data_IF_295382068123
#
_entry.id   IF_295382068123
#
_cell.length_a   1.000
_cell.length_b   1.000
_cell.length_c   1.000
_cell.angle_alpha   90.00
_cell.angle_beta   90.00
_cell.angle_gamma   90.00
#
_symmetry.space_group_name_H-M   'P 1'
#
loop_
_entity.id
_entity.type
_entity.pdbx_description
1 polymer ?
#
# COMPACT_ATOMS: atom_id res chain seq x y z
N UNK A 1 -9.84 -25.58 28.21
CA UNK A 1 -10.25 -24.35 28.16
C UNK A 1 -11.01 -24.47 26.79
N UNK A 2 -12.28 -23.61 26.41
CA UNK A 2 -12.80 -23.14 25.03
C UNK A 2 -11.79 -22.59 23.94
N UNK A 3 -11.57 -22.66 22.83
CA UNK A 3 -10.62 -21.73 22.24
C UNK A 3 -10.73 -20.27 22.45
N UNK A 4 -9.82 -19.32 22.47
CA UNK A 4 -10.29 -17.80 22.75
C UNK A 4 -11.43 -17.72 21.34
N UNK A 5 -11.78 -16.74 21.76
CA UNK A 5 -12.74 -16.48 20.65
C UNK A 5 -12.02 -15.78 19.17
N UNK A 6 -12.15 -15.67 18.06
CA UNK A 6 -11.19 -15.45 17.04
C UNK A 6 -11.22 -13.87 17.33
N UNK A 7 -10.31 -13.10 16.68
CA UNK A 7 -9.88 -11.65 17.27
C UNK A 7 -11.04 -10.95 16.31
N UNK A 8 -11.86 -10.16 16.62
CA UNK A 8 -12.35 -8.95 15.79
C UNK A 8 -12.24 -8.76 14.50
N UNK A 9 -12.71 -8.99 13.55
CA UNK A 9 -12.60 -8.84 11.95
C UNK A 9 -11.95 -7.80 11.42
N UNK A 10 -10.73 -7.77 10.61
CA UNK A 10 -9.60 -6.33 10.47
C UNK A 10 -10.69 -5.59 10.38
N UNK A 11 -11.08 -4.25 10.83
CA UNK A 11 -11.58 -2.71 10.31
C UNK A 11 -11.13 -2.17 9.56
N UNK A 12 -10.55 -2.46 8.79
CA UNK A 12 -9.54 -2.06 7.76
C UNK A 12 -10.41 -1.39 6.38
N UNK A 13 -11.15 -2.73 6.04
CA UNK A 13 -11.82 -1.99 5.02
C UNK A 13 -13.26 -0.28 5.46
N UNK A 14 -13.45 -0.47 6.56
CA UNK A 14 -14.18 0.43 6.96
C UNK A 14 -13.35 2.11 7.68
N UNK A 15 -12.36 2.11 7.52
CA UNK A 15 -11.79 3.83 7.17
C UNK A 15 -12.09 4.48 6.26
N UNK A 16 -11.85 4.20 4.83
CA UNK A 16 -12.26 4.83 3.92
C UNK A 16 -13.96 5.04 3.77
N UNK A 17 -14.74 4.11 4.62
CA UNK A 17 -16.30 4.03 4.33
C UNK A 17 -16.31 5.22 5.75
N UNK A 18 -15.77 5.16 7.04
CA UNK A 18 -15.60 5.87 8.18
C UNK A 18 -15.59 7.28 7.53
N UNK A 19 -14.15 7.46 6.77
CA UNK A 19 -13.93 9.45 6.61
C UNK A 19 -15.06 9.84 5.82
N UNK A 20 -15.82 8.78 4.91
CA UNK A 20 -17.06 9.38 4.12
C UNK A 20 -17.92 9.64 4.72
N UNK A 21 -19.00 8.04 5.38
CA UNK A 21 -19.58 8.90 6.52
C UNK A 21 -19.85 10.14 7.67
N UNK A 22 -18.57 10.20 7.76
CA UNK A 22 -17.95 10.99 8.98
C UNK A 22 -18.38 12.79 8.30
N UNK A 23 -17.90 12.85 7.16
CA UNK A 23 -17.78 14.02 5.96
C UNK A 23 -19.62 13.97 5.96
N UNK A 24 -20.31 13.56 5.22
CA UNK A 24 -21.64 13.27 5.47
C UNK A 24 -22.16 13.97 6.56
N UNK A 25 -22.24 13.49 7.45
CA UNK A 25 -22.16 13.69 9.04
C UNK A 25 -22.14 15.43 9.29
N UNK A 26 -21.15 15.69 8.74
CA UNK A 26 -20.99 17.12 9.02
C UNK A 26 -21.39 18.02 7.47
N UNK A 27 -21.96 17.36 6.76
CA UNK A 27 -22.72 18.11 5.59
C UNK A 27 -21.57 18.61 4.00
N UNK A 28 -20.39 18.47 4.14
CA UNK A 28 -19.27 18.37 3.42
C UNK A 28 -19.31 18.10 1.94
N UNK A 29 -19.30 18.71 1.36
CA UNK A 29 -18.91 17.97 -0.12
C UNK A 29 -17.18 17.00 0.38
N UNK A 30 -17.20 16.06 -1.11
CA UNK A 30 -16.12 15.33 -1.10
C UNK A 30 -16.43 15.55 -2.46
N UNK A 31 -15.12 15.63 -3.24
CA UNK A 31 -14.13 15.17 -4.38
C UNK A 31 -13.41 14.15 -4.39
N UNK A 32 -13.52 13.08 -5.31
CA UNK A 32 -12.05 12.22 -5.61
C UNK A 32 -11.56 12.43 -6.70
N UNK A 33 -10.58 12.25 -6.76
CA UNK A 33 -9.73 12.38 -7.99
C UNK A 33 -9.12 10.88 -8.05
N UNK A 34 -9.50 10.11 -9.71
CA UNK A 34 -9.02 9.23 -9.43
C UNK A 34 -8.69 8.57 -11.02
N UNK A 35 -7.25 8.18 -11.69
CA UNK A 35 -7.34 7.98 -12.92
C UNK A 35 -8.34 7.11 -13.52
N UNK A 36 -8.63 7.31 -14.23
CA UNK A 36 -9.43 6.48 -15.39
C UNK A 36 -9.39 4.92 -15.85
N UNK A 37 -8.07 4.97 -15.38
CA UNK A 37 -7.83 3.41 -15.60
C UNK A 37 -8.15 2.55 -14.25
N UNK A 38 -7.67 3.11 -13.18
CA UNK A 38 -7.90 2.95 -12.00
C UNK A 38 -9.61 2.86 -11.34
N UNK A 39 -10.26 3.57 -12.00
CA UNK A 39 -11.80 4.00 -12.21
C UNK A 39 -12.39 1.86 -12.96
N UNK A 40 -11.92 1.56 -13.39
CA UNK A 40 -12.26 0.31 -14.30
C UNK A 40 -11.64 -0.90 -13.28
N UNK A 41 -10.71 -0.53 -12.96
CA UNK A 41 -9.82 -1.84 -12.10
C UNK A 41 -10.56 -1.61 -10.91
N UNK A 42 -10.81 -0.83 -10.50
CA UNK A 42 -11.73 -0.40 -8.95
C UNK A 42 -12.99 -0.30 -8.62
N UNK A 43 -13.97 -0.85 -9.77
CA UNK A 43 -15.66 -0.42 -9.57
C UNK A 43 -16.29 -0.57 -8.63
N UNK A 44 -15.30 -1.91 -7.78
CA UNK A 44 -16.72 -1.92 -6.87
C UNK A 44 -16.51 -0.80 -5.66
N UNK A 45 -15.19 -0.08 -5.60
CA UNK A 45 -14.89 0.69 -4.90
C UNK A 45 -15.31 2.00 -5.13
N UNK A 46 -15.45 2.43 -6.63
CA UNK A 46 -16.00 3.35 -7.19
C UNK A 46 -17.59 3.47 -6.53
N UNK A 47 -17.95 2.40 -6.98
CA UNK A 47 -19.52 2.07 -6.50
C UNK A 47 -19.63 2.68 -5.06
N UNK A 48 -18.67 2.43 -3.99
CA UNK A 48 -19.07 2.49 -2.89
C UNK A 48 -18.95 3.66 -2.61
N UNK A 49 -17.88 4.43 -3.11
CA UNK A 49 -17.84 6.37 -2.98
C UNK A 49 -18.85 6.81 -3.63
N UNK A 50 -19.32 6.52 -4.66
CA UNK A 50 -20.74 7.00 -5.59
C UNK A 50 -22.12 7.18 -4.53
N UNK A 51 -22.37 6.12 -3.83
CA UNK A 51 -22.79 5.05 -2.74
C UNK A 51 -23.19 6.13 -1.90
N UNK A 52 -22.08 6.09 -1.62
CA UNK A 52 -21.78 7.22 -0.21
C UNK A 52 -21.96 8.65 -0.33
N UNK A 53 -21.91 9.13 -1.71
CA UNK A 53 -22.63 10.43 -2.14
C UNK A 53 -21.38 11.55 -2.58
N UNK A 54 -20.20 10.83 -2.35
CA UNK A 54 -18.71 11.26 -3.26
C UNK A 54 -18.99 11.74 -4.63
N UNK A 55 -18.60 12.77 -5.08
CA UNK A 55 -18.18 12.92 -6.70
C UNK A 55 -16.65 12.19 -6.61
N UNK A 56 -17.09 11.50 -7.72
CA UNK A 56 -15.86 10.83 -8.53
C UNK A 56 -15.14 11.67 -9.90
N UNK A 57 -14.13 11.90 -9.75
CA UNK A 57 -13.92 12.90 -10.76
C UNK A 57 -12.99 11.81 -11.25
N UNK A 58 -13.27 11.35 -13.08
CA UNK A 58 -12.57 10.82 -14.03
C UNK A 58 -11.18 11.70 -14.13
N UNK A 59 -9.62 10.99 -14.14
CA UNK A 59 -8.25 11.30 -14.75
C UNK A 59 -7.90 10.70 -15.91
N UNK A 60 -8.19 11.53 -17.21
CA UNK A 60 -7.77 10.65 -18.22
C UNK A 60 -6.11 11.81 -19.02
N UNK A 61 -5.86 12.67 -17.73
CA UNK A 61 -4.47 12.61 -17.91
C UNK A 61 -3.24 12.24 -18.20
N UNK A 62 -2.23 11.87 -18.67
CA UNK A 62 -1.08 10.76 -18.60
C UNK A 62 -1.28 9.36 -19.04
N UNK A 63 -0.66 8.67 -17.97
CA UNK A 63 -1.61 7.08 -18.18
C UNK A 63 -2.97 7.10 -17.35
N UNK A 64 -3.35 7.60 -16.74
CA UNK A 64 -4.63 7.64 -16.18
C UNK A 64 -4.40 7.19 -15.05
N UNK A 65 -3.28 7.18 -14.15
CA UNK A 65 -3.64 6.02 -13.03
C UNK A 65 -3.44 6.85 -11.77
N UNK A 66 -2.60 6.88 -10.38
CA UNK A 66 -3.12 7.04 -9.58
C UNK A 66 -1.83 8.07 -9.58
N UNK A 67 -0.72 8.45 -9.89
CA UNK A 67 -0.01 9.58 -10.38
C UNK A 67 -0.29 10.91 -11.07
N UNK A 68 -0.94 10.82 -11.63
CA UNK A 68 -1.99 12.12 -12.57
C UNK A 68 -3.19 12.24 -12.09
N UNK A 69 -4.10 11.34 -11.34
CA UNK A 69 -5.10 11.66 -9.91
C UNK A 69 -4.35 11.69 -9.28
N UNK A 70 -3.51 12.26 -8.39
CA UNK A 70 -2.60 13.05 -7.02
C UNK A 70 -2.07 14.42 -7.95
N UNK A 71 -1.38 14.16 -9.17
CA UNK A 71 -1.24 15.53 -9.68
C UNK A 71 -2.33 17.02 -10.17
N UNK A 72 -3.93 15.85 -10.23
CA UNK A 72 -4.89 16.74 -10.30
C UNK A 72 -5.70 17.23 -9.38
N UNK A 73 -5.64 16.50 -8.07
CA UNK A 73 -5.91 16.71 -6.81
C UNK A 73 -5.16 17.81 -5.99
N UNK A 74 -3.58 17.87 -6.26
CA UNK A 74 -2.91 19.02 -6.01
C UNK A 74 -3.13 20.07 -6.53
N UNK A 75 -3.51 20.43 -8.17
CA UNK A 75 -3.90 21.62 -8.56
C UNK A 75 -5.18 21.89 -8.47
N UNK A 76 -5.75 21.12 -7.63
CA UNK A 76 -7.67 21.71 -7.52
C UNK A 76 -7.11 22.05 -5.81
N UNK A 77 -6.60 21.21 -5.43
CA UNK A 77 -6.38 22.09 -3.84
C UNK A 77 -5.54 23.01 -3.70
N UNK A 78 -4.67 23.39 -4.76
CA UNK A 78 -4.24 24.77 -4.30
C UNK A 78 -4.49 25.73 -4.85
N UNK A 79 -5.81 25.05 -6.02
CA UNK A 79 -6.38 26.68 -6.45
C UNK A 79 -7.84 27.30 -5.54
N UNK A 80 -8.13 26.02 -4.52
CA UNK A 80 -9.12 26.08 -3.71
C UNK A 80 -8.28 26.48 -1.93
N UNK A 81 -7.20 26.35 -1.85
CA UNK A 81 -6.54 26.39 -0.41
C UNK A 81 -7.43 26.92 0.90
N UNK A 82 -8.36 28.25 0.42
CA UNK A 82 -9.29 28.66 1.37
C UNK A 82 -10.41 27.89 1.88
N UNK A 83 -11.01 27.33 1.44
CA UNK A 83 -12.06 26.33 1.69
C UNK A 83 -12.16 24.99 1.58
N UNK A 84 -10.63 24.53 0.73
CA UNK A 84 -10.62 22.80 0.64
C UNK A 84 -9.88 22.46 1.52
N UNK A 85 -9.60 20.98 2.24
CA UNK A 85 -9.14 20.66 2.83
C UNK A 85 -8.35 19.07 2.06
N UNK A 86 -7.27 19.21 1.66
CA UNK A 86 -6.40 17.83 0.90
C UNK A 86 -6.62 16.83 1.84
N UNK A 87 -6.95 15.54 1.68
CA UNK A 87 -7.00 14.27 2.01
C UNK A 87 -5.99 13.01 1.47
N UNK A 88 -4.80 12.85 2.12
CA UNK A 88 -3.75 11.89 1.38
C UNK A 88 -3.99 11.33 1.88
N UNK A 89 -3.85 9.94 1.45
CA UNK A 89 -3.78 8.44 2.14
C UNK A 89 -2.89 7.63 1.84
N UNK A 90 -1.38 8.66 1.83
CA UNK A 90 -0.30 7.90 1.46
C UNK A 90 0.68 8.81 2.15
N UNK A 91 1.82 8.38 3.30
CA UNK A 91 3.23 8.94 3.50
C UNK A 91 4.25 9.52 2.38
N UNK A 92 3.37 9.62 1.28
CA UNK A 92 4.35 10.50 0.61
C UNK A 92 3.76 12.16 0.01
N UNK A 93 4.06 12.99 -0.34
CA UNK A 93 3.79 14.32 -0.68
C UNK A 93 4.37 15.35 0.00
N UNK A 94 3.63 16.31 -0.17
CA UNK A 94 4.93 17.83 0.42
C UNK A 94 4.59 17.49 2.57
N UNK A 95 5.51 18.66 3.02
CA UNK A 95 5.56 18.43 4.37
C UNK A 95 4.41 19.02 4.48
N UNK A 96 3.62 18.76 5.87
CA UNK A 96 3.62 17.63 7.22
C UNK A 96 2.78 16.33 6.40
N UNK A 97 2.07 15.99 4.93
CA UNK A 97 1.64 15.04 5.28
C UNK A 97 2.11 13.58 5.17
N UNK A 98 3.61 13.16 4.78
CA UNK A 98 4.13 12.36 5.16
C UNK A 98 3.83 11.62 6.81
N UNK A 99 4.71 12.97 7.62
CA UNK A 99 4.57 12.66 8.98
C UNK A 99 3.44 12.47 9.69
N UNK A 100 2.04 13.18 9.29
CA UNK A 100 0.50 13.12 9.51
C UNK A 100 0.16 11.57 9.18
N UNK A 101 0.14 11.32 8.25
CA UNK A 101 0.05 9.43 7.70
C UNK A 101 0.57 8.97 8.47
N UNK A 102 2.22 9.01 8.40
CA UNK A 102 2.78 7.92 9.45
C UNK A 102 1.77 7.42 10.74
N UNK A 103 1.94 9.07 11.46
CA UNK A 103 1.64 9.12 12.93
C UNK A 103 0.20 8.67 12.79
N UNK A 104 -0.59 8.82 12.39
CA UNK A 104 -1.98 8.02 12.02
C UNK A 104 -1.67 6.49 11.76
N UNK A 105 -0.81 6.26 11.29
CA UNK A 105 -0.93 5.07 10.29
C UNK A 105 -0.29 3.91 11.87
N UNK A 106 0.70 4.54 12.48
CA UNK A 106 1.27 4.10 13.73
C UNK A 106 0.83 3.21 14.28
N UNK A 107 -0.76 3.33 14.53
CA UNK A 107 -1.65 2.35 15.11
C UNK A 107 -1.59 1.10 14.94
N UNK A 108 -1.36 0.50 13.93
CA UNK A 108 -0.67 -0.06 13.28
C UNK A 108 0.17 -1.43 13.96
N UNK A 109 1.54 -0.84 13.61
CA UNK A 109 2.71 -0.96 14.92
C UNK A 109 2.86 -1.07 16.69
N UNK A 110 1.80 -0.09 17.00
CA UNK A 110 1.66 0.17 18.44
C UNK A 110 0.64 -1.11 18.97
N UNK A 111 -0.40 -1.72 17.94
CA UNK A 111 -1.03 -1.93 18.30
C UNK A 111 -0.59 -4.12 18.31
N UNK A 112 0.22 -4.22 17.20
CA UNK A 112 1.28 -5.08 16.51
C UNK A 112 2.09 -5.89 18.06
N UNK A 113 2.77 -4.34 18.77
CA UNK A 113 4.09 -4.70 19.71
C UNK A 113 3.07 -5.29 20.66
N UNK A 114 1.74 -4.56 21.06
CA UNK A 114 1.05 -4.92 22.23
C UNK A 114 0.70 -6.58 22.32
N UNK A 115 0.11 -6.71 21.39
CA UNK A 115 -0.49 -8.31 20.82
C UNK A 115 0.76 -9.42 20.86
N UNK A 116 1.80 -8.99 20.26
CA UNK A 116 3.21 -9.67 20.22
C UNK A 116 3.28 -9.99 21.70
N UNK A 117 3.79 -9.12 22.48
CA UNK A 117 4.14 -9.14 23.79
C UNK A 117 3.16 -9.90 24.91
N UNK A 118 1.39 -9.93 24.74
CA UNK A 118 0.67 -10.36 24.91
C UNK A 118 1.03 -11.93 24.77
N UNK A 119 1.01 -12.25 23.53
CA UNK A 119 0.87 -13.70 22.99
C UNK A 119 2.26 -14.49 23.22
N UNK A 120 3.42 -13.52 22.82
CA UNK A 120 4.60 -14.84 22.34
C UNK A 120 5.88 -13.74 23.42
N UNK A 121 5.37 -13.27 24.75
CA UNK A 121 6.02 -12.44 25.67
C UNK A 121 7.60 -11.82 25.16
N UNK A 122 7.77 -11.81 23.72
CA UNK A 122 8.51 -11.28 23.39
C UNK A 122 8.17 -10.59 21.60
N UNK A 123 9.31 -9.17 21.61
CA UNK A 123 8.72 -8.52 19.72
C UNK A 123 8.96 -9.98 19.06
N UNK A 124 8.64 -9.14 17.69
CA UNK A 124 8.74 -10.13 16.82
C UNK A 124 10.38 -10.39 15.93
N UNK A 125 10.38 -11.22 15.58
CA UNK A 125 12.11 -10.92 14.73
C UNK A 125 12.01 -10.59 13.37
N UNK A 126 10.89 -9.93 12.65
CA UNK A 126 11.06 -10.05 11.25
C UNK A 126 9.91 -9.56 10.90
N UNK A 127 9.56 -8.15 10.65
CA UNK A 127 8.15 -7.30 9.67
C UNK A 127 8.46 -7.39 8.77
N UNK A 128 7.42 -7.42 7.78
CA UNK A 128 7.12 -7.64 6.49
C UNK A 128 5.40 -6.77 5.96
N UNK A 129 5.62 -5.72 5.25
CA UNK A 129 4.75 -5.39 4.75
C UNK A 129 5.15 -5.08 3.04
N UNK A 130 3.75 -4.97 2.21
CA UNK A 130 3.61 -4.50 1.38
C UNK A 130 4.07 -2.85 1.06
N UNK A 131 4.86 -2.47 -0.41
CA UNK A 131 5.26 -0.66 0.06
C UNK A 131 5.14 -0.52 -1.66
N UNK A 132 3.67 0.68 -1.69
CA UNK A 132 3.30 1.13 -2.92
C UNK A 132 4.42 2.72 -2.43
N UNK A 133 2.80 3.82 -2.15
CA UNK A 133 3.67 4.65 -1.42
C UNK A 133 3.86 5.08 -0.04
N UNK A 134 3.37 3.71 0.50
CA UNK A 134 4.25 3.38 1.96
C UNK A 134 3.44 3.39 3.46
N UNK A 135 2.17 3.77 3.26
CA UNK A 135 1.94 3.96 4.70
C UNK A 135 1.36 2.79 5.38
N UNK A 136 0.86 1.71 5.08
CA UNK A 136 0.64 0.60 5.69
C UNK A 136 1.61 0.46 6.32
N UNK A 137 2.81 -0.10 5.65
CA UNK A 137 3.96 -0.64 6.03
C UNK A 137 5.08 0.61 7.00
N UNK A 138 5.33 2.27 6.78
CA UNK A 138 5.19 2.73 7.94
C UNK A 138 4.52 2.48 8.98
N UNK A 139 2.83 2.94 8.70
CA UNK A 139 2.25 2.10 9.80
C UNK A 139 2.92 0.86 10.81
N UNK A 140 3.02 -0.43 10.05
CA UNK A 140 4.14 -1.20 10.75
C UNK A 140 5.13 -0.67 11.65
N UNK A 141 6.18 0.00 10.73
CA UNK A 141 7.71 -0.48 11.05
C UNK A 141 7.80 0.62 12.10
N UNK A 142 7.38 1.91 11.94
CA UNK A 142 7.52 3.22 12.59
C UNK A 142 7.87 2.59 14.25
N UNK A 143 6.64 2.03 14.76
CA UNK A 143 6.66 1.93 16.40
C UNK A 143 7.93 0.89 16.52
N UNK A 144 8.78 0.08 15.66
CA UNK A 144 10.04 -0.82 15.99
C UNK A 144 11.40 -0.33 15.05
N UNK A 145 11.56 1.18 14.82
CA UNK A 145 12.40 1.86 14.13
C UNK A 145 13.81 1.50 14.68
N UNK A 146 13.60 1.87 16.81
CA UNK A 146 14.41 1.58 17.62
C UNK A 146 14.80 0.13 17.97
N UNK A 147 13.86 -0.91 17.81
CA UNK A 147 14.02 -2.11 17.66
C UNK A 147 15.04 -2.63 16.92
N UNK A 148 16.71 -2.60 17.32
CA UNK A 148 17.92 -2.87 16.07
C UNK A 148 17.44 -4.58 16.05
N UNK A 149 17.13 -5.44 17.01
CA UNK A 149 17.17 -6.62 16.79
C UNK A 149 15.82 -7.25 15.81
N UNK A 150 14.80 -6.22 15.53
CA UNK A 150 13.32 -6.36 14.91
C UNK A 150 14.36 -6.17 13.51
N UNK A 151 14.59 -6.77 12.30
CA UNK A 151 14.61 -6.89 10.90
C UNK A 151 12.54 -6.80 10.14
N UNK A 152 13.45 -5.69 9.17
CA UNK A 152 12.10 -4.82 8.37
C UNK A 152 12.23 -5.18 7.09
N UNK A 153 11.38 -5.75 6.74
CA UNK A 153 11.26 -5.78 5.15
C UNK A 153 10.46 -5.71 4.47
N UNK A 154 10.51 -4.25 3.08
CA UNK A 154 9.46 -3.61 2.55
C UNK A 154 9.40 -4.32 1.23
N UNK A 155 8.06 -4.74 0.96
CA UNK A 155 8.21 -5.75 -0.54
C UNK A 155 7.07 -4.70 -1.64
N UNK A 156 7.79 -4.73 -2.55
CA UNK A 156 7.32 -3.56 -3.67
C UNK A 156 7.03 -4.56 -4.63
N UNK A 157 5.97 -4.07 -5.92
CA UNK A 157 5.87 -4.93 -7.04
C UNK A 157 6.79 -4.77 -7.95
N UNK A 158 7.50 -5.77 -8.25
CA UNK A 158 8.05 -6.13 -9.26
C UNK A 158 7.53 -6.60 -10.46
N UNK A 159 6.28 -6.37 -10.90
CA UNK A 159 5.53 -6.53 -12.20
C UNK A 159 5.94 -7.69 -13.14
N UNK A 160 6.21 -7.60 -14.21
CA UNK A 160 6.77 -8.10 -15.05
C UNK A 160 8.35 -8.37 -14.94
N UNK A 161 8.88 -8.14 -14.14
CA UNK A 161 10.46 -8.64 -13.84
C UNK A 161 11.01 -6.48 -13.85
N UNK A 162 12.30 -6.60 -13.25
CA UNK A 162 13.04 -5.11 -12.88
C UNK A 162 13.50 -4.95 -14.08
N UNK A 163 13.98 -6.26 -14.98
CA UNK A 163 14.62 -5.80 -16.37
C UNK A 163 13.79 -4.88 -17.77
N UNK A 164 12.70 -5.29 -17.41
CA UNK A 164 11.18 -5.34 -18.36
C UNK A 164 11.24 -3.44 -18.45
N UNK A 165 11.31 -2.76 -19.64
CA UNK A 165 10.51 -1.30 -19.50
C UNK A 165 9.81 -1.19 -19.33
N UNK A 166 9.50 -0.42 -18.39
CA UNK A 166 8.12 0.13 -17.34
C UNK A 166 6.96 -1.33 -17.39
N UNK A 167 7.97 -2.03 -16.52
CA UNK A 167 7.67 -3.72 -16.60
C UNK A 167 7.30 -3.39 -15.03
N UNK A 168 7.39 -2.96 -14.09
CA UNK A 168 7.52 -2.96 -12.24
C UNK A 168 7.20 -1.45 -12.21
N UNK A 169 6.85 -1.25 -10.52
CA UNK A 169 6.40 -0.46 -9.88
C UNK A 169 7.32 -0.35 -8.42
N UNK A 170 8.66 -0.95 -8.67
CA UNK A 170 9.67 -0.83 -7.99
C UNK A 170 10.40 0.02 -7.54
N UNK A 171 10.33 0.74 -6.93
CA UNK A 171 11.00 2.57 -6.98
C UNK A 171 12.09 2.43 -6.09
N UNK A 172 11.97 1.61 -4.59
CA UNK A 172 13.58 1.46 -4.03
C UNK A 172 14.23 0.78 -4.25
N UNK A 173 14.12 -0.46 -5.37
CA UNK A 173 14.75 -1.94 -5.82
C UNK A 173 15.23 -1.20 -7.10
N UNK A 174 15.04 -0.65 -7.83
CA UNK A 174 14.76 -0.37 -9.28
C UNK A 174 14.43 1.32 -9.59
N UNK A 175 14.11 2.17 -8.81
CA UNK A 175 14.67 3.67 -9.09
C UNK A 175 15.88 4.41 -8.55
N UNK A 176 15.52 5.72 -9.00
CA UNK A 176 16.39 6.55 -8.84
C UNK A 176 16.29 7.96 -7.67
N UNK A 177 17.25 8.55 -6.71
CA UNK A 177 16.73 9.70 -6.28
C UNK A 177 16.14 10.49 -6.90
N UNK A 178 15.24 11.11 -6.57
CA UNK A 178 14.68 12.73 -7.92
C UNK A 178 13.56 13.09 -6.57
N UNK A 179 12.63 13.67 -7.39
CA UNK A 179 11.71 14.63 -6.86
C UNK A 179 10.15 14.56 -7.32
N UNK A 180 9.51 13.66 -6.53
CA UNK A 180 7.95 13.70 -7.32
C UNK A 180 6.79 14.15 -5.86
N UNK A 181 5.37 14.94 -6.49
CA UNK A 181 4.52 15.43 -5.75
C UNK A 181 4.93 15.94 -4.78
N UNK A 182 6.00 16.58 -4.58
CA UNK A 182 6.47 17.86 -3.39
C UNK A 182 7.79 16.79 -2.35
N UNK A 183 7.98 15.99 -2.30
CA UNK A 183 8.80 15.51 -1.66
C UNK A 183 10.08 14.56 -2.17
N UNK A 184 11.60 14.88 -1.95
CA UNK A 184 12.90 13.90 -2.87
C UNK A 184 12.57 12.67 -2.08
N UNK A 185 12.91 11.52 -3.22
CA UNK A 185 12.12 10.79 -2.59
C UNK A 185 13.02 9.56 -3.73
N UNK A 186 13.01 7.90 -3.45
CA UNK A 186 12.70 6.94 -4.62
C UNK A 186 11.97 7.15 -5.88
N UNK A 187 12.56 6.93 -7.12
CA UNK A 187 11.34 7.40 -7.79
C UNK A 187 11.85 6.38 -9.67
N UNK A 188 10.61 5.76 -10.43
CA UNK A 188 11.08 5.62 -11.57
C UNK A 188 11.54 7.24 -12.81
N UNK A 189 12.83 6.81 -12.94
CA UNK A 189 12.53 7.92 -14.06
C UNK A 189 13.70 7.70 -15.00
N UNK A 190 13.62 8.47 -16.19
CA UNK A 190 14.72 8.39 -17.31
C UNK A 190 15.89 9.07 -16.72
N UNK A 191 16.99 9.17 -17.78
CA UNK A 191 17.76 9.91 -17.88
C UNK A 191 17.86 11.44 -17.55
N UNK A 192 16.65 11.70 -18.34
CA UNK A 192 16.70 13.19 -18.63
C UNK A 192 15.58 13.41 -17.14
N UNK A 193 15.04 13.00 -16.21
CA UNK A 193 14.64 13.30 -15.44
C UNK A 193 12.88 12.75 -15.43
N UNK A 194 12.25 12.22 -16.61
CA UNK A 194 10.93 12.42 -16.69
C UNK A 194 10.71 11.19 -16.05
N UNK A 195 9.16 11.03 -15.21
CA UNK A 195 8.39 10.39 -14.84
C UNK A 195 8.40 8.61 -15.72
N UNK A 196 8.60 7.66 -15.35
CA UNK A 196 8.54 6.30 -16.13
C UNK A 196 6.97 6.04 -15.37
N UNK A 197 6.08 5.38 -15.91
CA UNK A 197 5.27 4.85 -15.95
C UNK A 197 5.52 3.64 -15.22
N UNK A 198 4.65 3.30 -14.71
CA UNK A 198 5.08 1.92 -13.08
C UNK A 198 3.67 1.13 -13.98
N UNK A 199 4.31 -0.54 -13.37
CA UNK A 199 3.36 -1.31 -13.34
C UNK A 199 3.35 -2.30 -12.41
N UNK A 200 1.88 -2.61 -12.00
CA UNK A 200 1.70 -4.04 -10.98
C UNK A 200 0.39 -4.50 -11.28
N UNK A 201 0.23 -5.49 -11.04
CA UNK A 201 -1.12 -6.02 -11.05
C UNK A 201 -1.79 -5.51 -10.14
N UNK A 202 -1.78 -5.02 -8.95
CA UNK A 202 -2.53 -4.76 -7.61
C UNK A 202 -2.49 -2.78 -8.28
N UNK A 203 -3.23 -2.32 -7.92
CA UNK A 203 -3.51 -0.90 -8.35
C UNK A 203 -3.30 0.14 -7.05
N UNK A 204 -2.94 -0.59 -5.90
CA UNK A 204 -2.33 -0.05 -4.47
C UNK A 204 -0.74 0.31 -4.73
N UNK A 205 -0.52 -0.67 -5.54
CA UNK A 205 1.57 -0.78 -5.54
C UNK A 205 2.10 0.07 -6.95
N UNK A 206 0.81 0.27 -7.54
CA UNK A 206 0.85 0.82 -9.05
C UNK A 206 1.22 2.63 -8.56
N UNK A 207 2.84 2.96 -8.46
CA UNK A 207 3.07 4.43 -8.22
C UNK A 207 4.50 4.01 -8.17
N UNK A 208 4.63 5.20 -9.33
CA UNK A 208 6.66 4.95 -9.63
C UNK A 208 7.28 6.10 -8.44
N UNK A 209 6.87 6.17 -7.66
CA UNK A 209 7.45 6.81 -6.15
C UNK A 209 7.10 6.00 -5.01
N UNK A 210 8.00 6.42 -3.47
CA UNK A 210 7.42 5.88 -2.10
C UNK A 210 7.61 7.40 -1.41
N UNK A 211 7.27 7.11 -0.54
CA UNK A 211 7.20 7.89 1.12
C UNK A 211 8.92 8.35 1.19
N UNK A 212 9.39 9.44 1.48
CA UNK A 212 10.83 10.05 1.53
C UNK A 212 11.17 9.26 2.83
N UNK A 213 10.31 9.32 3.69
CA UNK A 213 10.66 8.24 4.97
C UNK A 213 11.16 6.98 4.59
N UNK A 214 11.04 5.72 3.72
CA UNK A 214 11.28 4.97 3.45
C UNK A 214 12.43 5.27 2.61
N UNK A 215 12.68 6.35 1.73
CA UNK A 215 13.66 6.22 1.00
C UNK A 215 15.16 6.60 1.84
N UNK A 216 14.68 7.53 2.82
CA UNK A 216 15.65 7.51 3.90
C UNK A 216 15.90 5.80 5.13
N UNK A 217 15.19 5.41 5.27
CA UNK A 217 14.76 4.05 5.83
C UNK A 217 16.35 2.73 4.93
N UNK A 218 15.75 3.62 3.44
CA UNK A 218 16.73 2.41 2.83
C UNK A 218 18.20 3.03 3.00
N UNK A 219 18.17 4.26 2.65
CA UNK A 219 19.63 4.73 2.85
C UNK A 219 20.50 4.76 4.20
N UNK A 220 19.44 4.71 4.99
CA UNK A 220 19.81 4.32 6.95
C UNK A 220 20.59 2.86 7.08
N UNK A 221 20.00 2.14 5.56
CA UNK A 221 20.35 0.45 6.38
C UNK A 221 19.39 -0.20 7.34
N UNK A 222 18.30 0.39 7.59
CA UNK A 222 17.17 0.10 8.51
C UNK A 222 16.03 -1.24 8.10
N UNK A 223 15.94 -0.64 7.03
CA UNK A 223 14.92 -1.21 5.87
C UNK A 223 15.41 -1.97 5.06
N UNK A 224 15.23 -3.18 4.88
CA UNK A 224 15.39 -3.99 3.38
C UNK A 224 14.53 -4.00 2.61
N UNK A 225 15.05 -3.71 1.37
CA UNK A 225 13.50 -3.56 0.15
C UNK A 225 13.84 -4.77 -0.97
N UNK A 226 12.94 -5.31 -1.16
CA UNK A 226 12.57 -6.76 -2.24
C UNK A 226 11.70 -5.91 -3.16
N UNK A 227 11.94 -6.63 -3.68
CA UNK A 227 10.21 -6.80 -5.33
C UNK A 227 9.65 -7.95 -5.14
N UNK A 228 8.07 -8.37 -5.44
CA UNK A 228 8.63 -9.98 -6.35
C UNK A 228 7.33 -9.48 -7.29
N UNK A 229 7.02 -10.53 -8.39
CA UNK A 229 6.70 -10.27 -9.53
C UNK A 229 4.81 -10.65 -9.54
N UNK A 230 3.93 -10.06 -10.39
CA UNK A 230 2.99 -10.07 -10.60
C UNK A 230 2.36 -11.59 -10.64
N UNK A 231 3.27 -12.42 -11.06
CA UNK A 231 3.11 -13.93 -10.73
C UNK A 231 3.20 -14.64 -9.47
N UNK A 232 4.36 -14.44 -9.16
CA UNK A 232 4.33 -14.34 -7.90
C UNK A 232 3.33 -14.34 -6.45
N UNK A 233 2.97 -12.86 -6.44
CA UNK A 233 1.84 -12.30 -6.35
C UNK A 233 0.29 -13.12 -6.01
N UNK A 234 -0.01 -13.21 -7.46
CA UNK A 234 -1.12 -14.35 -7.74
C UNK A 234 -1.00 -15.91 -7.42
N UNK A 235 -0.10 -16.30 -7.21
CA UNK A 235 0.45 -17.58 -6.81
C UNK A 235 -0.03 -17.97 -5.03
N UNK A 236 0.58 -16.20 -4.97
CA UNK A 236 0.55 -15.78 -3.09
C UNK A 236 -1.06 -16.16 -3.01
N UNK A 237 -1.47 -15.19 -3.56
CA UNK A 237 -3.24 -14.93 -3.33
C UNK A 237 -4.11 -16.32 -3.20
N UNK A 238 -4.07 -17.06 -4.31
CA UNK A 238 -4.62 -18.07 -4.42
C UNK A 238 -4.01 -19.07 -3.33
N UNK A 239 -2.98 -19.44 -2.58
CA UNK A 239 -2.43 -19.87 -2.10
C UNK A 239 -3.18 -19.73 -0.50
N UNK A 240 -2.94 -18.58 -0.04
CA UNK A 240 -4.07 -17.90 0.70
C UNK A 240 -5.15 -18.32 0.58
N UNK A 241 -5.66 -18.17 -0.15
CA UNK A 241 -7.29 -18.60 0.02
C UNK A 241 -7.46 -20.01 0.12
N UNK A 242 -6.77 -20.63 -0.95
CA UNK A 242 -7.47 -21.77 -0.30
C UNK A 242 -6.75 -22.51 1.16
N UNK A 243 -5.12 -22.33 1.76
CA UNK A 243 -5.22 -22.69 2.66
C UNK A 243 -5.72 -21.76 4.06
N UNK A 244 -5.69 -20.89 3.89
CA UNK A 244 -6.69 -19.82 4.93
C UNK A 244 -8.03 -19.42 5.02
N UNK A 245 -8.37 -20.02 4.14
CA UNK A 245 -9.95 -19.30 3.82
C UNK A 245 -10.12 -18.02 3.51
N UNK A 246 -9.17 -17.01 3.62
CA UNK A 246 -8.83 -15.53 3.50
C UNK A 246 -8.42 -15.44 1.76
N UNK A 247 -9.34 -14.04 1.01
CA UNK A 247 -9.18 -13.85 0.07
C UNK A 247 -8.45 -12.40 0.30
N UNK A 248 -6.87 -12.29 0.22
CA UNK A 248 -6.13 -11.16 0.64
C UNK A 248 -6.32 -10.49 -0.54
N UNK A 249 -6.24 -8.95 -0.13
CA UNK A 249 -5.76 -7.79 -1.35
C UNK A 249 -4.34 -8.11 -2.14
N UNK A 250 -4.42 -8.01 -3.62
CA UNK A 250 -3.28 -7.87 -4.45
C UNK A 250 -2.20 -7.34 -3.92
N UNK A 251 -2.03 -6.16 -3.10
CA UNK A 251 -1.43 -5.40 -2.00
C UNK A 251 -0.57 -6.67 -1.28
N UNK A 252 -1.39 -7.31 -0.35
CA UNK A 252 -0.07 -7.60 0.46
C UNK A 252 -0.05 -8.76 0.29
N UNK A 253 -0.57 -9.73 -0.98
CA UNK A 253 0.15 -10.99 -1.74
C UNK A 253 1.27 -10.18 -2.38
N UNK A 254 2.00 -9.24 -2.80
CA UNK A 254 3.14 -9.63 -3.10
C UNK A 254 3.80 -9.66 -1.33
N UNK A 255 3.66 -9.20 -0.04
CA UNK A 255 4.43 -9.70 1.26
C UNK A 255 4.08 -11.11 1.44
N UNK A 256 3.20 -11.74 0.78
CA UNK A 256 3.35 -13.06 1.30
C UNK A 256 3.74 -13.95 0.21
N UNK A 257 4.39 -13.39 -0.93
CA UNK A 257 4.89 -13.66 -2.08
C UNK A 257 6.37 -13.51 -1.40
N UNK A 258 7.01 -12.84 -0.85
CA UNK A 258 8.37 -12.96 -0.41
C UNK A 258 8.64 -13.76 1.02
N UNK A 259 7.31 -14.04 2.04
CA UNK A 259 7.37 -14.45 3.25
C UNK A 259 7.62 -16.14 2.67
N UNK A 260 6.94 -16.59 1.12
CA UNK A 260 6.87 -17.87 0.83
C UNK A 260 8.63 -18.17 0.88
N UNK A 261 9.05 -17.28 0.39
CA UNK A 261 10.70 -17.17 -0.35
C UNK A 261 11.50 -17.19 1.32
N UNK A 262 11.36 -16.06 2.12
CA UNK A 262 12.04 -16.00 3.64
C UNK A 262 12.07 -16.58 4.58
N UNK A 263 10.74 -17.30 4.81
CA UNK A 263 10.21 -18.18 6.27
C UNK A 263 11.45 -19.46 5.91
N UNK A 264 11.70 -19.96 5.09
CA UNK A 264 12.04 -21.79 4.77
C UNK A 264 13.20 -21.61 5.22
N UNK A 265 14.19 -19.83 4.90
CA UNK A 265 15.71 -20.05 5.12
C UNK A 265 15.91 -19.26 6.58
N UNK A 266 14.74 -18.98 7.46
CA UNK A 266 14.53 -18.30 8.78
C UNK A 266 14.61 -19.73 9.95
N UNK A 267 14.90 -19.52 11.10
CA UNK A 267 14.97 -20.84 12.42
C UNK A 267 13.46 -20.54 12.53
N UNK A 268 13.17 -21.73 12.99
CA UNK A 268 11.75 -22.12 13.30
C UNK A 268 11.48 -21.44 14.02
N UNK A 269 11.87 -21.04 15.19
CA UNK A 269 11.22 -20.26 16.06
C UNK A 269 11.15 -18.87 16.14
N UNK A 270 11.32 -18.35 14.85
CA UNK A 270 11.67 -16.99 14.58
C UNK A 270 10.22 -16.84 13.74
N UNK A 271 10.04 -15.61 15.24
CA UNK A 271 8.52 -14.68 15.17
C UNK A 271 8.52 -13.80 13.43
N UNK A 272 7.89 -14.07 12.53
CA UNK A 272 7.22 -13.99 11.50
C UNK A 272 5.74 -13.14 11.79
N UNK A 273 6.39 -11.37 11.42
CA UNK A 273 4.86 -10.74 11.64
C UNK A 273 4.55 -10.56 10.22
N UNK A 274 4.00 -10.39 9.28
CA UNK A 274 3.13 -9.74 7.86
C UNK A 274 1.96 -8.76 8.24
N UNK A 275 2.56 -7.28 6.95
CA UNK A 275 0.52 -6.65 7.95
C UNK A 275 0.01 -7.60 6.48
N UNK A 276 -1.37 -7.82 6.97
CA UNK A 276 -2.27 -8.11 5.78
C UNK A 276 -3.23 -7.04 5.97
N UNK A 277 -2.53 -5.49 4.95
CA UNK A 277 -3.42 -4.32 4.76
C UNK A 277 -4.55 -4.53 4.32
N UNK A 278 -4.94 -5.55 3.18
CA UNK A 278 -6.23 -5.17 2.95
C UNK A 278 -7.08 -6.80 2.53
N UNK A 279 -8.67 -6.33 2.05
CA UNK A 279 -9.04 -7.58 1.70
C UNK A 279 -9.13 -7.95 -0.02
N UNK A 280 -9.64 -8.83 -0.80
CA UNK A 280 -9.69 -9.08 -2.13
C UNK A 280 -11.02 -8.96 -2.59
N UNK A 281 -11.55 -8.18 -1.96
CA UNK A 281 -13.14 -8.54 -2.89
C UNK A 281 -13.21 -7.38 -3.71
N UNK A 282 -12.36 -6.52 -3.88
CA UNK A 282 -11.92 -5.35 -4.74
C UNK A 282 -11.23 -5.76 -6.20
N UNK A 283 -10.41 -6.97 -5.74
CA UNK A 283 -9.58 -6.98 -6.79
C UNK A 283 -10.07 -8.39 -7.81
N UNK A 284 -11.13 -9.12 -7.17
CA UNK A 284 -11.81 -10.30 -7.87
C UNK A 284 -11.92 -10.66 -9.48
N UNK A 285 -12.28 -9.74 -9.83
CA UNK A 285 -12.48 -8.98 -11.22
C UNK A 285 -11.02 -9.19 -12.24
N UNK A 286 -10.32 -8.47 -11.40
CA UNK A 286 -9.07 -8.40 -12.04
C UNK A 286 -8.06 -9.94 -11.70
N UNK A 287 -8.48 -10.39 -10.60
CA UNK A 287 -7.72 -11.67 -10.46
C UNK A 287 -8.33 -12.98 -11.27
N UNK A 288 -9.57 -12.75 -11.43
CA UNK A 288 -10.40 -13.58 -12.64
C UNK A 288 -10.10 -13.71 -13.82
N UNK A 289 -9.79 -12.46 -14.40
CA UNK A 289 -9.27 -12.07 -16.29
C UNK A 289 -7.63 -12.46 -15.94
N UNK A 290 -6.82 -12.60 -14.96
CA UNK A 290 -5.60 -12.52 -15.28
C UNK A 290 -5.10 -14.06 -14.95
N UNK A 291 -5.93 -15.06 -14.00
CA UNK A 291 -6.95 -15.97 -14.61
C UNK A 291 -7.47 -17.28 -15.23
N UNK A 292 -7.40 -16.53 -16.31
CA UNK A 292 -8.86 -17.31 -17.26
C UNK A 292 -10.13 -18.00 -16.67
N UNK A 293 -10.73 -16.92 -15.25
CA UNK A 293 -11.78 -17.66 -15.29
C UNK A 293 -12.73 -17.27 -15.33
N UNK A 294 -13.49 -17.82 -15.84
CA UNK A 294 -15.49 -17.39 -15.71
C UNK A 294 -15.92 -17.17 -13.98
N UNK A 295 -16.44 -15.97 -14.57
CA UNK A 295 -17.17 -15.58 -13.34
C UNK A 295 -18.94 -15.24 -13.22
#
# INVERSE_FOLDING_TARGET
PPPPPPPPPPRHGVRRQRQMCIRDSFGLPCEIYMGATDIERQKPNVFRMRLLGAKVNPVTSGSGTLKDAMNDALRDWVSHVHDTFYIIGTVAGPHPYPAMVRDFQSVIGKETRAQMMEREGRLPDTLVACIGGGSNAMGLFHPFLDDRSVSIVGVEAGGHGLDVPNGHAASMTGGEPGVLHGNRTYLLQDDDGQILEGHSISAGLDYPGVGPEHSWLKDSGRVTYVSVTDKEALDAFQLCTRLEGIIPALEPSHALAHLRKLAPELPKDNLLVMNMCGRGDKDIFAVAEHLSMEM
#
